data_IF_474128978233
#
_entry.id   IF_474128978233
#
_cell.length_a   1.000
_cell.length_b   1.000
_cell.length_c   1.000
_cell.angle_alpha   90.00
_cell.angle_beta   90.00
_cell.angle_gamma   90.00
#
_symmetry.space_group_name_H-M   'P 1'
#
loop_
_entity.id
_entity.type
_entity.pdbx_description
1 polymer ?
#
# COMPACT_ATOMS: atom_id res chain seq x y z
N UNK A 1 16.26 4.68 -33.78
CA UNK A 1 15.68 6.10 -33.99
C UNK A 1 14.40 6.35 -34.89
N UNK A 2 13.64 5.82 -33.68
CA UNK A 2 11.84 6.12 -34.10
C UNK A 2 11.53 7.89 -33.65
N UNK A 3 11.44 8.66 -34.70
CA UNK A 3 10.43 9.94 -34.67
C UNK A 3 9.39 9.51 -34.13
N UNK A 4 8.71 9.69 -33.17
CA UNK A 4 6.93 9.25 -32.95
C UNK A 4 6.42 10.25 -33.68
N UNK A 5 7.25 11.41 -34.28
CA UNK A 5 5.88 12.07 -35.06
C UNK A 5 6.74 13.39 -35.93
N UNK A 6 6.67 12.88 -37.36
CA UNK A 6 6.39 13.18 -38.37
C UNK A 6 5.35 13.66 -39.06
N UNK A 7 4.70 14.25 -37.90
CA UNK A 7 3.03 14.84 -39.10
C UNK A 7 3.02 15.96 -39.92
N UNK A 8 3.98 17.44 -39.88
CA UNK A 8 4.41 17.76 -41.07
C UNK A 8 5.75 18.61 -40.70
N UNK A 9 6.99 19.30 -41.25
CA UNK A 9 7.53 19.96 -41.13
C UNK A 9 6.77 21.57 -40.98
N UNK A 10 6.19 21.72 -40.47
CA UNK A 10 5.44 23.40 -40.31
C UNK A 10 4.37 22.97 -39.16
N UNK A 11 4.83 22.88 -38.33
CA UNK A 11 3.74 23.14 -37.10
C UNK A 11 3.97 24.51 -36.31
N UNK A 12 3.29 24.36 -35.62
CA UNK A 12 2.88 26.08 -34.47
C UNK A 12 2.76 25.44 -33.57
N UNK A 13 3.27 26.46 -32.63
CA UNK A 13 3.22 25.82 -31.11
C UNK A 13 3.23 27.26 -31.03
N UNK A 14 2.08 27.61 -30.02
CA UNK A 14 1.36 28.87 -29.66
C UNK A 14 2.04 29.81 -28.89
N UNK A 15 2.39 31.07 -29.07
CA UNK A 15 3.75 32.46 -28.67
C UNK A 15 4.73 31.86 -29.42
N UNK A 16 5.31 31.29 -30.44
CA UNK A 16 6.21 31.13 -31.50
C UNK A 16 5.40 31.58 -33.14
N UNK A 17 6.47 33.15 -33.39
CA UNK A 17 5.89 32.68 -34.70
C UNK A 17 6.84 32.62 -36.09
N UNK A 18 6.22 31.49 -36.81
CA UNK A 18 7.55 30.80 -37.95
C UNK A 18 7.27 29.19 -37.83
N UNK A 19 7.99 28.84 -38.34
CA UNK A 19 7.96 27.23 -38.86
C UNK A 19 8.98 26.58 -37.82
N UNK A 20 8.74 25.78 -36.88
CA UNK A 20 9.32 25.06 -35.45
C UNK A 20 9.76 24.07 -36.26
N UNK A 21 11.16 23.79 -35.82
CA UNK A 21 11.95 22.36 -35.45
C UNK A 21 11.40 21.63 -35.33
N UNK A 22 10.70 20.53 -35.11
CA UNK A 22 10.33 19.68 -34.46
C UNK A 22 11.05 18.86 -34.01
N UNK A 23 12.31 18.73 -34.49
CA UNK A 23 13.00 17.64 -34.30
C UNK A 23 13.64 18.52 -33.11
N UNK A 24 14.24 19.85 -33.30
CA UNK A 24 14.38 20.78 -31.94
C UNK A 24 13.51 20.71 -30.77
N UNK A 25 12.69 20.33 -30.42
CA UNK A 25 11.89 20.36 -29.48
C UNK A 25 12.16 18.69 -28.95
N UNK A 26 12.71 18.01 -29.53
CA UNK A 26 12.92 16.74 -29.09
C UNK A 26 13.80 16.26 -28.77
N UNK A 27 15.29 16.59 -28.94
CA UNK A 27 15.88 16.99 -28.60
C UNK A 27 16.78 17.15 -27.45
N UNK A 28 15.72 17.87 -26.32
CA UNK A 28 15.79 18.32 -25.01
C UNK A 28 14.22 18.11 -24.27
N UNK A 29 14.03 16.72 -24.87
CA UNK A 29 12.78 16.25 -24.35
C UNK A 29 12.92 15.12 -22.73
N UNK A 30 14.15 14.93 -22.95
CA UNK A 30 14.55 14.14 -21.56
C UNK A 30 14.87 15.61 -20.69
N UNK A 31 14.71 16.63 -20.60
CA UNK A 31 14.77 18.39 -20.28
C UNK A 31 13.25 18.35 -19.41
N UNK A 32 12.22 18.18 -20.62
CA UNK A 32 11.23 18.46 -20.11
C UNK A 32 10.67 17.19 -18.90
N UNK A 33 11.22 16.21 -19.08
CA UNK A 33 10.29 14.99 -17.97
C UNK A 33 11.16 14.87 -17.65
N UNK A 34 12.09 14.59 -16.39
CA UNK A 34 12.69 14.58 -15.77
C UNK A 34 13.14 12.78 -15.40
N UNK A 35 13.70 12.48 -15.63
CA UNK A 35 14.02 10.58 -15.50
C UNK A 35 13.16 10.14 -14.41
N UNK A 36 12.70 10.41 -12.99
CA UNK A 36 12.45 10.28 -12.03
C UNK A 36 11.81 11.12 -11.25
N UNK A 37 10.23 11.01 -11.37
CA UNK A 37 9.59 12.72 -11.30
C UNK A 37 7.72 12.38 -11.47
N UNK A 38 7.64 13.03 -10.25
CA UNK A 38 5.83 13.33 -10.35
C UNK A 38 5.90 14.43 -11.08
N UNK A 39 4.50 13.98 -12.09
CA UNK A 39 3.77 15.36 -13.02
C UNK A 39 2.33 15.49 -12.75
N UNK A 40 1.56 16.46 -12.50
CA UNK A 40 0.38 16.99 -12.37
C UNK A 40 0.02 17.43 -14.05
N UNK A 41 -0.92 16.78 -14.84
CA UNK A 41 -1.80 16.73 -16.21
C UNK A 41 -2.71 17.48 -15.82
N UNK A 42 -3.65 17.88 -15.94
CA UNK A 42 -4.67 18.54 -16.03
C UNK A 42 -5.44 17.84 -15.10
N UNK A 43 -5.09 18.25 -13.50
CA UNK A 43 -5.33 18.11 -12.18
C UNK A 43 -4.92 16.51 -11.72
N UNK A 44 -4.74 15.94 -12.84
CA UNK A 44 -4.16 14.49 -12.74
C UNK A 44 -3.08 14.42 -12.56
N UNK A 45 -2.25 13.17 -11.26
CA UNK A 45 -0.83 13.31 -10.85
C UNK A 45 -0.32 11.73 -11.80
N UNK A 46 0.47 11.69 -12.19
CA UNK A 46 1.68 10.83 -13.08
C UNK A 46 2.40 10.65 -12.45
N UNK A 47 3.25 9.28 -12.57
CA UNK A 47 4.68 9.65 -11.91
C UNK A 47 5.51 8.75 -13.05
N UNK A 48 6.76 9.34 -13.59
CA UNK A 48 7.47 8.90 -14.73
C UNK A 48 8.74 8.55 -14.07
N UNK A 49 9.30 7.25 -14.66
CA UNK A 49 10.60 6.57 -14.54
C UNK A 49 11.11 6.48 -15.81
N UNK A 50 12.74 6.72 -15.69
CA UNK A 50 13.12 6.81 -17.12
C UNK A 50 12.46 7.53 -18.20
N UNK A 51 12.35 8.73 -18.42
CA UNK A 51 11.18 9.19 -18.80
C UNK A 51 9.46 8.28 -19.35
N UNK A 52 9.50 7.44 -19.25
CA UNK A 52 7.91 6.74 -19.57
C UNK A 52 7.56 6.91 -18.09
N UNK A 53 6.02 7.18 -18.69
CA UNK A 53 4.98 7.46 -17.69
C UNK A 53 4.33 5.72 -17.15
N UNK A 54 4.51 5.41 -15.74
CA UNK A 54 4.21 4.60 -14.79
C UNK A 54 2.51 3.98 -15.17
N UNK A 55 2.09 2.71 -15.56
CA UNK A 55 0.87 2.24 -15.52
C UNK A 55 1.16 0.57 -15.37
N UNK A 56 -0.46 0.34 -14.28
CA UNK A 56 -0.08 -0.64 -13.93
C UNK A 56 1.14 -1.47 -13.17
N UNK A 57 1.33 -0.73 -12.51
CA UNK A 57 2.54 -0.98 -11.85
C UNK A 57 3.00 -0.41 -10.15
N UNK A 58 3.49 -1.11 -9.36
CA UNK A 58 4.17 -0.18 -8.19
C UNK A 58 5.75 0.68 -8.32
N UNK A 59 5.66 1.67 -8.21
CA UNK A 59 6.51 2.62 -8.20
C UNK A 59 6.70 2.89 -6.38
N UNK A 60 8.50 2.92 -6.35
CA UNK A 60 9.20 4.16 -5.24
C UNK A 60 9.05 5.31 -5.56
N UNK A 61 9.41 6.66 -4.86
CA UNK A 61 9.50 8.05 -5.01
C UNK A 61 10.96 7.72 -4.33
N UNK A 62 11.08 7.29 -3.77
CA UNK A 62 11.81 7.51 -2.88
C UNK A 62 11.71 7.59 -1.04
N UNK A 63 10.50 7.95 -0.80
CA UNK A 63 9.76 7.79 0.15
C UNK A 63 8.96 6.81 0.19
N UNK A 64 7.98 6.80 -0.40
CA UNK A 64 6.73 5.79 -0.08
C UNK A 64 6.54 5.05 -1.66
N UNK A 65 5.88 4.26 -1.27
CA UNK A 65 5.22 3.02 -2.30
C UNK A 65 3.83 3.65 -2.96
N UNK A 66 3.65 3.45 -4.07
CA UNK A 66 2.31 4.16 -4.78
C UNK A 66 1.99 2.77 -6.03
N UNK A 67 1.06 2.35 -6.18
CA UNK A 67 0.83 1.57 -7.22
C UNK A 67 -0.31 2.29 -8.57
N UNK A 68 0.24 2.52 -9.45
CA UNK A 68 -0.13 3.10 -10.76
C UNK A 68 -1.35 2.79 -11.26
N UNK A 69 -2.60 2.76 -11.30
CA UNK A 69 -3.50 2.53 -12.46
C UNK A 69 -3.12 2.13 -13.92
N UNK A 70 -3.88 1.34 -14.53
CA UNK A 70 -4.02 1.63 -15.93
C UNK A 70 -3.77 2.91 -16.60
N UNK A 71 -4.79 3.41 -16.04
CA UNK A 71 -4.43 5.23 -16.59
C UNK A 71 -3.23 6.24 -16.70
N UNK A 72 -2.28 5.45 -15.19
CA UNK A 72 -1.30 6.56 -14.75
C UNK A 72 -1.48 6.73 -13.50
N UNK A 73 -2.71 6.78 -12.89
CA UNK A 73 -3.06 7.47 -11.67
C UNK A 73 -2.45 6.93 -10.45
N UNK A 74 -2.44 7.39 -9.83
CA UNK A 74 -1.99 6.70 -8.08
C UNK A 74 -3.77 6.15 -8.03
N UNK A 75 -3.61 4.26 -7.52
CA UNK A 75 -4.79 4.09 -6.78
C UNK A 75 -4.39 4.43 -5.42
N UNK A 76 -6.07 4.94 -4.75
CA UNK A 76 -6.42 5.12 -3.42
C UNK A 76 -7.33 4.23 -3.32
N UNK A 77 -7.62 3.73 -1.68
CA UNK A 77 -8.32 3.15 -0.95
C UNK A 77 -7.91 1.77 -1.28
N UNK A 78 -8.33 0.81 -0.84
CA UNK A 78 -7.86 -0.89 -1.55
C UNK A 78 -7.59 -1.72 -2.62
N UNK A 79 -6.79 -2.28 -2.25
CA UNK A 79 -6.30 -2.28 -3.63
C UNK A 79 -6.04 -3.77 -3.54
N UNK A 80 -6.61 -4.93 -4.27
CA UNK A 80 -6.34 -6.37 -4.75
C UNK A 80 -5.61 -6.82 -5.69
N UNK A 81 -4.58 -7.49 -5.21
CA UNK A 81 -3.73 -8.03 -6.84
C UNK A 81 -3.01 -9.04 -6.10
N UNK A 82 -3.79 -10.05 -7.30
CA UNK A 82 -2.96 -11.63 -7.17
C UNK A 82 -3.21 -11.60 -6.12
N UNK A 83 -4.27 -11.77 -5.32
CA UNK A 83 -4.92 -12.48 -4.12
C UNK A 83 -4.24 -11.49 -2.71
N UNK A 84 -3.39 -10.41 -2.62
CA UNK A 84 -2.84 -9.87 -1.76
C UNK A 84 -3.74 -8.62 -1.72
N UNK A 85 -4.24 -7.80 -0.36
CA UNK A 85 -4.44 -6.78 0.00
C UNK A 85 -3.97 -5.81 -0.04
N UNK A 86 -3.82 -4.73 -0.45
CA UNK A 86 -3.20 -3.67 0.22
C UNK A 86 -4.10 -2.28 0.59
N UNK A 87 -3.72 -1.59 1.02
CA UNK A 87 -4.38 -0.01 1.31
C UNK A 87 -3.77 1.09 0.73
N UNK A 88 -4.27 2.10 0.16
CA UNK A 88 -3.64 3.33 -0.31
C UNK A 88 -4.15 4.04 0.21
N UNK A 89 -3.20 5.39 0.68
CA UNK A 89 -3.92 6.69 1.32
C UNK A 89 -5.10 7.69 0.11
N UNK A 90 -5.15 8.63 0.45
CA UNK A 90 -6.06 9.68 -0.42
C UNK A 90 -4.88 10.28 -1.47
N UNK A 91 -3.77 10.28 -1.05
CA UNK A 91 -2.66 10.77 -1.80
C UNK A 91 -2.28 9.97 -2.70
N UNK A 92 -2.59 8.42 -2.36
CA UNK A 92 -2.18 7.52 -3.11
C UNK A 92 -1.07 6.59 -2.32
N UNK A 93 0.25 6.99 -1.61
CA UNK A 93 0.92 6.38 -0.66
C UNK A 93 0.38 4.74 -0.01
N UNK A 94 0.77 4.08 -0.22
CA UNK A 94 0.67 2.95 0.34
C UNK A 94 1.07 2.37 1.97
N UNK A 95 -0.03 1.98 2.48
CA UNK A 95 0.08 2.01 4.36
C UNK A 95 1.08 0.87 4.44
N UNK A 96 1.48 0.77 5.49
CA UNK A 96 2.31 -0.26 6.08
C UNK A 96 2.41 -0.11 8.10
N UNK A 97 2.00 -1.26 8.36
CA UNK A 97 1.90 -1.22 10.04
C UNK A 97 0.72 -1.12 10.71
N UNK A 98 0.02 -0.55 11.31
CA UNK A 98 -1.49 -0.47 12.30
C UNK A 98 -2.16 0.82 11.86
N UNK A 99 -3.47 0.40 11.06
CA UNK A 99 -4.20 1.40 10.72
C UNK A 99 -5.64 0.63 11.07
N UNK A 100 -6.90 1.83 11.33
CA UNK A 100 -7.92 1.73 11.94
C UNK A 100 -8.96 2.24 10.54
N UNK A 101 -9.21 0.95 9.94
CA UNK A 101 -10.11 1.28 8.93
C UNK A 101 -11.11 0.38 9.22
N UNK A 102 -12.50 0.45 8.20
CA UNK A 102 -13.69 -0.08 8.47
C UNK A 102 -14.30 -0.53 9.94
N UNK A 103 -13.79 0.64 10.69
CA UNK A 103 -14.71 0.13 12.07
C UNK A 103 -13.51 -0.58 12.79
N UNK A 104 -12.48 -1.12 12.51
CA UNK A 104 -11.59 -1.87 13.50
C UNK A 104 -9.78 -1.74 12.95
N UNK A 105 -9.39 -2.19 13.71
CA UNK A 105 -7.69 -2.34 13.25
C UNK A 105 -7.47 -3.09 12.55
N UNK A 106 -6.43 -2.74 11.47
CA UNK A 106 -5.47 -3.84 10.37
C UNK A 106 -4.43 -3.54 10.80
N UNK A 107 -3.64 -4.98 10.19
CA UNK A 107 -2.35 -4.84 9.86
C UNK A 107 -1.47 -4.86 9.09
N UNK A 108 -0.83 -3.82 8.36
CA UNK A 108 -0.03 -4.02 6.89
C UNK A 108 1.52 -4.49 7.19
N UNK A 109 1.82 -5.31 6.51
CA UNK A 109 3.57 -5.84 7.01
C UNK A 109 4.09 -4.67 6.15
N UNK A 110 5.43 -5.30 6.39
CA UNK A 110 6.52 -4.38 5.44
C UNK A 110 6.19 -4.33 4.18
N UNK A 111 5.83 -5.45 3.24
CA UNK A 111 5.41 -4.87 2.04
C UNK A 111 4.40 -4.26 1.64
N UNK A 112 3.35 -4.22 2.59
CA UNK A 112 1.97 -3.37 2.10
C UNK A 112 0.99 -4.23 2.42
N UNK A 113 1.40 -5.54 2.42
CA UNK A 113 0.35 -6.82 2.61
C UNK A 113 -0.60 -6.54 3.73
N UNK A 114 -1.67 -6.98 3.85
CA UNK A 114 -3.11 -6.66 4.90
C UNK A 114 -2.62 -8.24 5.83
N UNK A 115 -2.02 -8.43 6.87
CA UNK A 115 -2.24 -9.21 7.56
C UNK A 115 -3.21 -10.32 7.66
N UNK A 116 -3.56 -11.94 8.20
CA UNK A 116 -4.48 -12.33 8.14
C UNK A 116 -3.58 -13.51 9.11
N UNK A 117 -4.48 -13.97 10.01
CA UNK A 117 -4.09 -15.18 10.99
C UNK A 117 -2.91 -14.30 12.22
N UNK A 118 -2.09 -15.05 12.82
CA UNK A 118 -0.95 -14.48 13.83
C UNK A 118 0.10 -14.10 13.50
N UNK A 119 -0.09 -12.75 14.00
CA UNK A 119 1.26 -11.76 13.96
C UNK A 119 1.93 -11.17 15.02
N UNK A 120 3.15 -11.21 14.80
CA UNK A 120 4.60 -10.53 16.29
C UNK A 120 4.42 -9.48 15.48
N UNK A 121 4.05 -8.16 16.59
CA UNK A 121 4.53 -7.21 16.25
C UNK A 121 5.47 -6.52 17.53
N UNK A 122 5.95 -5.62 17.54
CA UNK A 122 6.93 -5.21 18.70
C UNK A 122 6.94 -6.06 20.06
N UNK A 123 7.22 -7.23 19.88
CA UNK A 123 6.96 -8.45 20.79
C UNK A 123 5.89 -9.21 21.22
N UNK A 124 4.32 -8.79 20.73
CA UNK A 124 3.31 -8.89 21.14
C UNK A 124 2.74 -9.85 20.13
N UNK A 125 1.92 -10.55 20.45
CA UNK A 125 1.13 -11.33 19.36
C UNK A 125 -0.26 -11.01 19.37
N UNK A 126 -0.96 -10.63 17.86
CA UNK A 126 -1.52 -10.47 17.21
C UNK A 126 -2.92 -11.09 16.44
N UNK A 127 -3.98 -11.44 16.27
CA UNK A 127 -4.67 -12.27 15.46
C UNK A 127 -5.62 -11.27 14.60
N UNK A 128 -5.20 -11.80 13.33
CA UNK A 128 -6.22 -10.73 12.04
C UNK A 128 -7.04 -12.13 11.94
N UNK A 129 -8.62 -11.81 11.71
CA UNK A 129 -9.34 -12.89 10.95
C UNK A 129 -9.13 -12.81 9.72
N UNK A 130 -9.68 -13.33 9.03
CA UNK A 130 -9.57 -13.69 7.68
C UNK A 130 -9.81 -12.25 6.85
N UNK A 131 -11.29 -11.90 7.23
CA UNK A 131 -11.24 -10.19 6.88
C UNK A 131 -9.89 -8.92 6.79
N UNK A 132 -9.06 -9.61 7.57
CA UNK A 132 -7.93 -8.83 8.36
C UNK A 132 -8.32 -8.11 9.14
N UNK A 133 -9.20 -7.93 9.98
CA UNK A 133 -9.85 -7.09 11.30
C UNK A 133 -9.34 -7.55 12.66
N UNK A 134 -8.45 -6.77 13.17
CA UNK A 134 -7.97 -7.54 14.50
C UNK A 134 -8.96 -8.27 16.14
N UNK A 135 -8.57 -9.12 16.05
CA UNK A 135 -9.63 -9.83 17.21
C UNK A 135 -8.91 -9.75 18.32
N UNK A 136 -10.39 -9.42 19.52
CA UNK A 136 -9.54 -9.26 21.18
C UNK A 136 -10.79 -9.77 21.38
N UNK A 137 -10.67 -10.74 22.78
CA UNK A 137 -11.31 -11.51 23.88
C UNK A 137 -10.85 -12.59 23.67
N UNK A 138 -12.04 -13.96 23.80
CA UNK A 138 -11.78 -15.07 23.34
C UNK A 138 -11.40 -15.48 21.95
N UNK A 139 -10.53 -16.00 21.66
CA UNK A 139 -10.20 -16.75 20.33
C UNK A 139 -10.06 -17.88 20.30
N UNK A 140 -10.63 -18.98 19.45
CA UNK A 140 -10.63 -20.60 19.46
C UNK A 140 -9.96 -20.53 17.93
N UNK A 141 -8.47 -21.16 17.63
CA UNK A 141 -8.02 -21.30 16.58
C UNK A 141 -7.29 -22.67 16.54
N UNK A 142 -6.85 -23.43 15.40
CA UNK A 142 -6.45 -24.45 15.61
C UNK A 142 -6.49 -25.68 16.68
N UNK A 143 -7.72 -25.66 16.90
CA UNK A 143 -8.42 -26.48 18.41
C UNK A 143 -7.77 -25.99 19.38
N UNK A 144 -7.51 -24.74 19.60
CA UNK A 144 -6.55 -24.26 20.72
C UNK A 144 -7.64 -22.81 21.50
N UNK A 145 -7.34 -22.48 22.78
CA UNK A 145 -8.47 -21.35 23.03
C UNK A 145 -7.21 -20.23 23.32
N UNK A 146 -7.36 -19.26 23.42
CA UNK A 146 -6.41 -18.12 23.17
C UNK A 146 -7.19 -16.87 24.13
N UNK A 147 -6.91 -15.96 24.80
CA UNK A 147 -7.24 -14.52 25.41
C UNK A 147 -6.83 -13.44 24.39
N UNK A 148 -6.91 -12.60 23.93
CA UNK A 148 -6.25 -11.53 23.23
C UNK A 148 -6.91 -10.42 24.38
N UNK A 149 -6.05 -9.20 24.65
CA UNK A 149 -6.73 -8.40 25.65
C UNK A 149 -7.04 -6.96 24.96
N UNK A 150 -7.99 -5.84 25.25
CA UNK A 150 -8.67 -4.43 24.67
C UNK A 150 -7.60 -3.91 23.60
N UNK A 151 -6.26 -4.66 23.99
CA UNK A 151 -5.60 -3.78 22.56
C UNK A 151 -4.96 -5.09 21.74
N UNK A 152 -5.91 -6.07 21.71
CA UNK A 152 -5.63 -7.07 20.64
C UNK A 152 -4.41 -8.45 21.07
N UNK A 153 -3.40 -7.95 21.78
CA UNK A 153 -2.55 -8.76 22.15
C UNK A 153 -2.73 -9.63 23.48
N UNK A 154 -2.08 -11.05 22.42
CA UNK A 154 -2.28 -12.27 22.88
C UNK A 154 -1.37 -12.22 24.57
N UNK A 155 -2.24 -13.21 25.61
CA UNK A 155 -2.47 -13.01 27.06
C UNK A 155 -1.23 -14.78 27.11
N UNK A 156 -0.71 -14.70 28.06
CA UNK A 156 0.25 -15.88 28.42
C UNK A 156 0.26 -15.92 30.22
N UNK A 157 0.28 -16.68 31.04
CA UNK A 157 0.47 -16.77 32.29
C UNK A 157 -0.96 -16.73 32.62
N UNK A 158 -1.07 -16.47 34.04
CA UNK A 158 -2.55 -16.58 34.77
C UNK A 158 -2.90 -15.20 34.44
N UNK A 159 -4.33 -15.20 33.97
CA UNK A 159 -5.48 -14.52 33.87
C UNK A 159 -6.81 -14.54 34.52
N UNK A 160 -7.25 -13.06 35.22
CA UNK A 160 -8.62 -13.51 35.87
C UNK A 160 -9.34 -12.69 35.15
N UNK A 161 -10.36 -13.49 34.57
CA UNK A 161 -11.33 -12.81 33.24
C UNK A 161 -12.86 -13.57 33.76
N UNK A 162 -13.55 -12.06 33.99
CA UNK A 162 -14.51 -12.38 34.74
C UNK A 162 -15.10 -13.18 35.97
N UNK A 163 -14.41 -13.01 36.87
CA UNK A 163 -14.08 -13.43 38.03
C UNK A 163 -13.49 -15.08 38.31
N UNK A 164 -13.40 -15.62 37.38
CA UNK A 164 -12.26 -16.89 36.81
C UNK A 164 -10.83 -16.60 36.61
N UNK A 165 -10.35 -17.87 37.05
CA UNK A 165 -8.79 -17.99 36.47
C UNK A 165 -8.47 -19.14 35.74
N UNK A 166 -7.93 -18.21 34.53
CA UNK A 166 -7.16 -19.48 33.66
C UNK A 166 -5.88 -18.87 32.97
N UNK A 167 -5.30 -20.06 33.16
CA UNK A 167 -3.60 -19.95 32.39
C UNK A 167 -3.39 -20.20 31.10
N UNK A 168 -2.82 -19.29 30.81
CA UNK A 168 -2.25 -19.53 29.27
C UNK A 168 -0.68 -20.00 29.51
N UNK A 169 -0.13 -21.13 28.46
CA UNK A 169 1.36 -22.01 28.50
C UNK A 169 1.83 -20.40 27.58
N UNK A 170 3.32 -21.08 27.84
CA UNK A 170 4.19 -19.85 26.77
C UNK A 170 3.48 -19.42 25.14
N UNK A 171 3.18 -20.39 24.89
CA UNK A 171 2.56 -19.80 23.29
C UNK A 171 1.31 -19.49 23.23
N UNK A 172 0.30 -18.98 24.85
CA UNK A 172 -0.36 -18.12 25.10
C UNK A 172 -1.97 -19.39 24.56
N UNK A 173 -1.67 -20.55 24.72
CA UNK A 173 -2.62 -21.43 24.88
C UNK A 173 -3.03 -21.72 25.96
N UNK A 174 -4.67 -21.83 26.11
CA UNK A 174 -5.06 -21.80 27.46
C UNK A 174 -5.25 -23.47 27.59
N UNK A 175 -4.62 -23.91 29.02
CA UNK A 175 -4.32 -25.46 29.49
C UNK A 175 -6.06 -25.61 30.02
N UNK A 176 -6.28 -26.67 30.17
CA UNK A 176 -7.03 -27.58 31.14
C UNK A 176 -6.23 -28.35 31.73
N UNK A 177 -6.78 -28.00 33.15
CA UNK A 177 -6.28 -28.81 34.25
C UNK A 177 -7.15 -30.02 34.02
#
# INVERSE_FOLDING_TARGET
KTSMWQASNTGSVKGVNGNVDIDYLYKDYTQIIPGNTWRTIAGNRYYYQNHVMQKAAWINDGQNWYYMNAAGNPSTGWLELSGKKYYLEADGHMITGWKTLDGGWRYFDASGEQATGWRAVDGSWYFMADNGLMQTGWLETGGKKYYLNASGAMQAGWQNLGGSWYYFDGSGAMTTG
#
